data_IF_659011076144
#
_entry.id   IF_659011076144
#
_cell.length_a   1.000
_cell.length_b   1.000
_cell.length_c   1.000
_cell.angle_alpha   90.00
_cell.angle_beta   90.00
_cell.angle_gamma   90.00
#
_symmetry.space_group_name_H-M   'P 1'
#
loop_
_entity.id
_entity.type
_entity.pdbx_description
1 polymer ?
#
# COMPACT_ATOMS: atom_id res chain seq x y z
N UNK A 1 25.47 14.52 -3.77
CA UNK A 1 24.73 15.09 -4.60
C UNK A 1 24.12 15.99 -4.29
N UNK A 2 24.54 17.51 -4.58
CA UNK A 2 24.02 18.74 -3.79
C UNK A 2 22.45 19.00 -4.28
N UNK A 3 21.27 19.18 -3.96
CA UNK A 3 20.37 19.49 -4.31
C UNK A 3 20.12 20.98 -3.92
N UNK A 4 18.90 21.37 -4.86
CA UNK A 4 19.10 22.22 -4.48
C UNK A 4 17.46 22.82 -3.23
N UNK A 5 17.44 23.44 -2.91
CA UNK A 5 16.65 24.00 -1.52
C UNK A 5 15.32 24.24 -2.70
N UNK A 6 14.26 23.00 -1.86
CA UNK A 6 12.77 23.20 -1.75
C UNK A 6 11.64 23.82 -1.41
N UNK A 7 10.60 23.70 -1.64
CA UNK A 7 9.83 23.75 -0.64
C UNK A 7 8.36 23.76 -1.12
N UNK A 8 7.17 23.34 -0.63
CA UNK A 8 5.80 22.84 -0.60
C UNK A 8 5.41 23.05 0.73
N UNK A 9 3.40 23.06 0.03
CA UNK A 9 2.66 23.11 0.74
C UNK A 9 2.87 21.81 1.51
N UNK A 10 2.65 21.36 2.72
CA UNK A 10 2.64 20.09 3.23
C UNK A 10 1.11 19.99 3.94
N UNK A 11 0.12 20.71 4.34
CA UNK A 11 -0.86 20.27 4.25
C UNK A 11 -1.91 20.12 3.18
N UNK A 12 -3.31 19.80 3.25
CA UNK A 12 -4.04 19.68 2.25
C UNK A 12 -4.90 21.39 2.26
N UNK A 13 -5.03 22.03 0.98
CA UNK A 13 -5.49 22.96 0.90
C UNK A 13 -6.99 23.02 0.89
N UNK A 14 -7.25 23.97 1.81
CA UNK A 14 -9.08 24.03 2.64
C UNK A 14 -8.87 25.38 3.26
N UNK A 15 -10.06 25.53 3.90
CA UNK A 15 -9.89 26.44 5.02
C UNK A 15 -9.90 25.98 6.32
N UNK A 16 -8.57 26.10 6.53
CA UNK A 16 -8.27 25.59 8.33
C UNK A 16 -7.82 26.63 9.38
N UNK A 17 -7.34 26.20 10.61
CA UNK A 17 -6.66 27.57 11.64
C UNK A 17 -5.81 27.29 11.31
N UNK A 18 -4.95 26.57 10.70
CA UNK A 18 -3.04 26.58 10.24
C UNK A 18 -2.96 25.80 8.91
N UNK A 19 -2.27 26.50 8.16
CA UNK A 19 -1.61 25.44 7.03
C UNK A 19 -0.33 25.24 7.37
N UNK A 20 0.63 24.22 6.75
CA UNK A 20 2.39 23.97 7.12
C UNK A 20 2.77 24.39 5.53
N UNK A 21 4.03 25.38 5.42
CA UNK A 21 4.52 25.00 4.32
C UNK A 21 6.33 24.17 4.83
N UNK A 22 6.74 23.33 4.12
CA UNK A 22 8.37 23.06 4.38
C UNK A 22 8.65 23.05 3.44
N UNK A 23 10.09 23.66 3.96
CA UNK A 23 11.24 24.08 3.04
C UNK A 23 12.19 22.78 3.38
N UNK A 24 13.03 22.64 2.40
CA UNK A 24 14.25 21.44 2.96
C UNK A 24 15.39 21.79 1.77
N UNK A 25 16.20 21.35 2.18
CA UNK A 25 17.78 22.19 1.61
C UNK A 25 19.07 22.78 2.60
N UNK A 26 20.32 22.49 1.81
CA UNK A 26 21.53 23.24 2.51
C UNK A 26 21.50 25.32 2.80
N UNK A 27 20.26 25.50 2.37
CA UNK A 27 20.03 27.14 2.13
C UNK A 27 18.70 27.21 3.00
N UNK A 28 18.00 26.01 3.25
CA UNK A 28 16.76 26.40 3.93
C UNK A 28 16.42 27.54 5.00
N UNK A 29 17.58 27.61 5.80
CA UNK A 29 17.20 28.41 7.24
C UNK A 29 17.88 29.56 6.90
N UNK A 30 18.82 29.85 5.45
CA UNK A 30 19.41 31.24 5.15
C UNK A 30 18.30 31.77 4.63
N UNK A 31 17.45 31.38 3.37
CA UNK A 31 16.69 31.27 2.49
C UNK A 31 15.56 32.42 3.08
N UNK A 32 14.95 31.48 3.92
CA UNK A 32 13.60 31.54 4.89
C UNK A 32 13.70 32.90 5.75
N UNK A 33 15.20 33.21 6.58
CA UNK A 33 15.48 33.91 7.58
C UNK A 33 15.86 35.60 6.44
N UNK A 34 15.92 35.57 5.58
CA UNK A 34 15.86 37.01 5.16
C UNK A 34 14.47 37.16 5.00
N UNK A 35 13.11 36.40 4.66
CA UNK A 35 11.52 36.70 4.43
C UNK A 35 11.53 37.06 5.74
N UNK A 36 11.90 36.34 6.94
CA UNK A 36 10.99 36.58 8.43
C UNK A 36 12.04 37.72 9.45
N UNK A 37 10.53 37.93 9.81
CA UNK A 37 11.21 38.90 10.73
C UNK A 37 10.63 38.50 12.17
N UNK A 38 11.53 38.40 13.46
CA UNK A 38 11.81 37.66 14.41
C UNK A 38 13.25 37.41 14.81
N UNK A 39 13.60 36.41 15.28
CA UNK A 39 14.36 35.67 15.79
C UNK A 39 15.49 35.03 14.91
N UNK A 40 16.56 35.46 14.72
CA UNK A 40 17.67 35.28 13.37
C UNK A 40 17.93 33.75 13.38
N UNK A 41 17.11 33.25 12.48
CA UNK A 41 17.04 31.88 12.21
C UNK A 41 18.25 30.82 12.08
N UNK A 42 19.68 31.33 11.84
CA UNK A 42 20.86 31.09 11.66
C UNK A 42 21.36 31.02 12.84
N UNK A 43 21.04 31.17 14.05
CA UNK A 43 21.48 31.59 15.02
C UNK A 43 21.16 30.25 16.15
N UNK A 44 20.16 30.02 15.96
CA UNK A 44 18.62 29.25 16.36
C UNK A 44 19.51 27.60 16.55
N UNK A 45 19.04 27.20 17.86
CA UNK A 45 18.95 25.51 18.08
C UNK A 45 18.08 24.55 17.22
N UNK A 46 18.69 23.70 16.50
CA UNK A 46 17.60 22.24 15.97
C UNK A 46 16.92 21.89 16.80
N UNK A 47 15.29 21.50 16.25
CA UNK A 47 14.21 21.40 17.46
C UNK A 47 14.00 22.38 17.85
N UNK A 48 13.82 23.78 17.79
CA UNK A 48 13.04 24.97 18.30
C UNK A 48 12.02 25.80 17.65
N UNK A 49 11.32 26.18 18.48
CA UNK A 49 10.16 27.09 16.95
C UNK A 49 9.90 28.26 17.54
N UNK A 50 10.00 29.31 16.82
CA UNK A 50 10.21 30.72 16.53
C UNK A 50 8.91 31.46 15.64
N UNK A 51 8.14 32.32 16.97
CA UNK A 51 7.15 33.21 17.07
C UNK A 51 7.77 34.37 15.85
N UNK A 52 7.16 35.07 14.69
CA UNK A 52 7.07 36.22 13.93
C UNK A 52 6.47 36.30 12.66
N UNK A 53 7.10 36.77 11.83
CA UNK A 53 6.17 37.31 10.99
C UNK A 53 7.05 36.89 9.29
N UNK A 54 6.29 36.53 8.25
CA UNK A 54 7.01 36.62 6.67
C UNK A 54 6.63 38.18 6.37
N UNK A 55 7.81 38.64 5.62
CA UNK A 55 7.05 39.99 4.90
C UNK A 55 7.62 39.78 3.63
N UNK A 56 6.33 40.62 2.85
CA UNK A 56 6.53 41.09 1.53
C UNK A 56 7.69 42.04 1.10
N UNK A 57 7.80 41.79 -0.32
CA UNK A 57 8.79 42.92 -0.86
C UNK A 57 9.00 44.22 -0.57
N UNK A 58 8.19 44.93 -0.06
CA UNK A 58 8.10 46.46 0.55
C UNK A 58 8.04 46.07 2.33
N UNK A 59 8.39 45.16 2.45
CA UNK A 59 8.79 45.52 3.93
C UNK A 59 7.38 45.12 4.95
N UNK A 60 5.99 45.19 4.05
CA UNK A 60 5.17 44.94 5.13
C UNK A 60 4.58 43.73 5.61
N UNK A 61 3.85 43.49 6.23
CA UNK A 61 3.57 42.26 6.90
C UNK A 61 2.73 40.96 6.08
N UNK A 62 3.16 39.80 5.45
CA UNK A 62 2.34 39.37 4.81
C UNK A 62 1.14 38.22 5.76
N UNK A 63 2.29 37.29 6.76
CA UNK A 63 1.47 37.06 7.53
C UNK A 63 2.15 36.19 9.16
N UNK A 64 1.31 36.31 10.28
CA UNK A 64 1.86 36.05 11.33
C UNK A 64 2.25 34.40 11.54
N UNK A 65 3.17 33.91 11.64
CA UNK A 65 3.87 32.66 11.53
C UNK A 65 4.40 32.48 13.14
N UNK A 66 4.38 30.88 12.88
CA UNK A 66 5.11 30.00 13.95
C UNK A 66 6.26 28.70 12.44
N UNK A 67 7.77 28.91 12.79
CA UNK A 67 8.45 28.72 12.35
C UNK A 67 9.45 27.90 13.12
N UNK A 68 9.26 26.22 12.69
CA UNK A 68 9.49 25.32 12.90
C UNK A 68 11.41 25.38 12.55
N UNK A 69 12.81 24.76 13.40
CA UNK A 69 13.99 24.53 12.45
C UNK A 69 14.64 23.30 12.77
N UNK A 70 14.73 22.19 11.85
CA UNK A 70 15.70 21.47 12.01
C UNK A 70 16.63 21.06 11.19
N UNK A 71 18.04 21.28 12.13
CA UNK A 71 19.46 21.35 11.28
C UNK A 71 19.76 19.79 10.94
N UNK A 72 20.21 19.98 10.24
CA UNK A 72 21.13 18.91 9.04
C UNK A 72 22.04 17.82 10.54
N UNK A 73 22.07 16.79 10.75
CA UNK A 73 21.16 15.18 9.61
C UNK A 73 20.16 15.08 10.83
N UNK A 74 19.33 15.62 11.63
CA UNK A 74 18.48 15.45 12.47
C UNK A 74 17.13 16.04 11.90
N UNK A 75 16.49 15.52 10.89
CA UNK A 75 15.59 16.41 10.09
C UNK A 75 14.75 15.39 9.09
N UNK A 76 13.63 14.88 8.61
CA UNK A 76 13.14 14.48 7.78
C UNK A 76 13.86 14.12 6.98
N UNK A 77 14.42 14.80 5.75
CA UNK A 77 15.43 14.79 5.05
C UNK A 77 16.71 14.80 4.95
N UNK A 78 17.17 14.54 6.32
CA UNK A 78 18.93 14.83 7.06
C UNK A 78 18.89 15.85 6.19
N UNK A 79 18.42 17.27 5.59
CA UNK A 79 18.77 18.11 5.15
C UNK A 79 18.45 19.34 6.24
N UNK A 80 18.89 20.73 6.35
CA UNK A 80 18.08 21.53 7.05
C UNK A 80 16.69 21.58 6.37
N UNK A 81 16.13 22.05 7.37
CA UNK A 81 14.61 21.92 7.26
C UNK A 81 13.80 22.58 8.10
N UNK A 82 13.05 23.72 7.18
CA UNK A 82 12.54 24.36 7.84
C UNK A 82 10.73 24.27 7.50
N UNK A 83 9.99 24.65 8.35
CA UNK A 83 8.62 24.03 8.61
C UNK A 83 8.11 25.50 8.72
N UNK A 84 7.12 26.38 8.39
CA UNK A 84 6.67 27.55 8.55
C UNK A 84 5.14 27.18 8.74
N UNK A 85 4.24 27.17 9.81
CA UNK A 85 3.04 27.51 9.81
C UNK A 85 2.08 29.03 9.89
N UNK A 86 1.20 28.80 9.35
CA UNK A 86 0.97 30.20 8.63
C UNK A 86 -0.82 30.10 9.09
N UNK A 87 -1.60 31.20 8.69
CA UNK A 87 -2.75 30.67 9.01
C UNK A 87 -3.57 29.86 7.47
N UNK A 88 -4.39 29.22 8.36
CA UNK A 88 -4.69 28.04 6.84
C UNK A 88 -5.65 28.72 6.14
N UNK A 89 -5.57 29.77 5.40
CA UNK A 89 -6.15 30.30 4.41
C UNK A 89 -5.79 29.54 3.20
N UNK A 90 -6.25 29.56 2.21
CA UNK A 90 -5.87 28.85 1.31
C UNK A 90 -5.20 30.41 0.02
N UNK A 91 -5.59 31.42 -0.21
CA UNK A 91 -4.47 32.95 -0.46
C UNK A 91 -3.09 33.02 0.32
N UNK A 92 -3.44 32.96 2.04
CA UNK A 92 -2.46 33.23 2.55
C UNK A 92 -1.30 32.10 2.49
N UNK A 93 -1.73 30.89 2.67
CA UNK A 93 -0.92 30.09 2.09
C UNK A 93 -0.19 29.80 0.90
N UNK A 94 -0.71 30.27 -0.26
CA UNK A 94 -0.05 30.33 -1.50
C UNK A 94 0.90 31.56 -1.85
N UNK A 95 0.05 33.00 -0.83
CA UNK A 95 1.61 33.85 -1.05
C UNK A 95 2.27 33.70 -0.45
N UNK A 96 2.46 33.27 0.46
CA UNK A 96 3.62 33.06 1.63
C UNK A 96 4.42 32.22 1.24
N UNK A 97 3.94 30.85 0.08
CA UNK A 97 4.96 29.99 -0.41
C UNK A 97 5.80 30.73 -1.89
N UNK A 98 4.64 31.59 -2.28
CA UNK A 98 5.23 32.09 -3.29
C UNK A 98 6.76 33.11 -2.84
N UNK A 99 5.73 34.19 -2.31
CA UNK A 99 7.24 35.03 -1.35
C UNK A 99 8.63 33.84 -0.87
N UNK A 100 8.28 32.46 -0.52
CA UNK A 100 9.76 31.29 -0.54
C UNK A 100 10.20 31.22 -1.68
N UNK A 101 9.66 31.02 -2.49
CA UNK A 101 10.07 30.91 -3.90
C UNK A 101 10.72 32.37 -4.40
N UNK A 102 10.01 33.14 -4.22
CA UNK A 102 10.92 34.66 -4.87
C UNK A 102 12.47 34.79 -4.13
N UNK A 103 12.70 33.93 -3.20
CA UNK A 103 14.14 33.96 -2.72
C UNK A 103 15.02 32.97 -3.47
N UNK A 104 14.60 32.69 -4.32
CA UNK A 104 15.13 31.28 -5.26
C UNK A 104 15.22 30.06 -4.77
N UNK A 105 14.19 29.57 -4.14
CA UNK A 105 13.95 28.13 -3.38
C UNK A 105 12.98 27.79 -4.73
N UNK A 106 12.81 26.45 -4.98
CA UNK A 106 12.23 25.56 -6.06
C UNK A 106 11.08 25.08 -5.66
N UNK A 107 9.97 25.23 -6.32
CA UNK A 107 9.02 24.15 -6.18
C UNK A 107 8.99 22.91 -6.11
N UNK A 108 8.64 22.08 -4.90
CA UNK A 108 9.37 20.69 -5.16
C UNK A 108 8.19 20.02 -5.84
N UNK A 109 8.68 18.74 -6.32
CA UNK A 109 7.85 17.73 -6.73
C UNK A 109 7.33 16.75 -5.64
N UNK A 110 5.95 15.84 -6.38
CA UNK A 110 5.35 15.18 -5.85
C UNK A 110 6.19 14.20 -5.17
N UNK A 111 6.20 13.78 -4.11
CA UNK A 111 6.98 12.64 -3.13
C UNK A 111 8.61 13.21 -3.09
N UNK A 112 9.07 14.48 -3.39
CA UNK A 112 10.91 14.77 -3.16
C UNK A 112 10.97 15.08 -2.14
N UNK A 113 10.52 14.99 -0.87
CA UNK A 113 11.15 15.09 0.51
C UNK A 113 11.10 13.23 0.70
N UNK A 114 9.83 12.67 1.01
CA UNK A 114 10.60 11.04 0.83
C UNK A 114 11.95 10.72 0.34
N UNK A 115 11.95 10.99 -1.45
CA UNK A 115 12.63 10.92 -2.28
C UNK A 115 14.20 11.21 -1.63
N UNK A 116 14.32 12.33 -1.19
CA UNK A 116 15.51 13.04 -0.37
C UNK A 116 15.95 12.29 0.88
N UNK A 117 14.93 11.59 1.28
CA UNK A 117 15.05 11.24 2.62
C UNK A 117 15.64 9.60 2.15
N UNK A 118 15.00 9.37 1.38
CA UNK A 118 15.69 7.93 1.09
C UNK A 118 17.03 7.92 0.23
N UNK A 119 16.86 8.74 -0.82
CA UNK A 119 18.41 8.95 -1.22
C UNK A 119 19.49 9.59 -0.05
N UNK A 120 19.23 10.38 1.09
CA UNK A 120 20.07 10.47 2.01
C UNK A 120 20.46 9.20 2.91
N UNK A 121 19.65 7.94 2.89
CA UNK A 121 19.64 6.75 3.72
C UNK A 121 19.23 6.95 5.26
N UNK A 122 18.29 7.73 5.48
CA UNK A 122 17.49 8.18 6.32
C UNK A 122 16.39 6.73 6.45
N UNK A 123 15.54 6.90 5.62
CA UNK A 123 14.92 5.61 4.99
C UNK A 123 15.08 4.95 4.10
N UNK A 124 14.61 3.69 3.95
CA UNK A 124 14.60 2.83 2.71
C UNK A 124 13.24 2.75 1.99
N UNK A 125 13.19 1.74 1.04
CA UNK A 125 12.52 2.26 0.08
C UNK A 125 11.05 1.53 0.66
N UNK A 126 10.69 0.36 1.64
CA UNK A 126 9.53 -0.28 2.11
C UNK A 126 9.05 1.08 3.22
N UNK A 127 10.16 1.57 4.08
CA UNK A 127 9.60 2.57 5.05
C UNK A 127 8.76 3.66 4.25
N UNK A 128 9.91 3.90 3.12
CA UNK A 128 9.08 5.29 2.12
C UNK A 128 7.55 4.84 1.94
N UNK A 129 7.16 3.87 1.43
CA UNK A 129 6.12 3.09 0.87
C UNK A 129 5.19 3.36 1.64
N UNK A 130 5.76 2.72 3.48
CA UNK A 130 4.71 2.43 4.20
C UNK A 130 3.99 3.80 4.73
N UNK A 131 4.84 4.82 4.67
CA UNK A 131 4.51 6.57 5.56
C UNK A 131 3.29 6.72 4.34
N UNK A 132 3.33 6.24 3.05
CA UNK A 132 1.77 6.25 1.90
C UNK A 132 1.02 5.26 2.74
N UNK A 133 0.83 4.78 3.16
CA UNK A 133 0.39 3.38 3.36
C UNK A 133 -0.47 4.18 4.68
N UNK A 134 0.16 4.28 5.62
CA UNK A 134 -0.21 5.08 7.09
C UNK A 134 -1.54 6.29 6.72
N UNK A 135 -0.98 7.21 5.42
CA UNK A 135 -1.67 8.33 5.20
C UNK A 135 -3.03 7.86 4.27
N UNK A 136 -2.88 6.50 3.60
CA UNK A 136 -3.92 6.59 2.89
C UNK A 136 -5.21 5.16 3.55
N UNK A 137 -4.61 4.61 4.94
CA UNK A 137 -5.03 3.49 5.94
C UNK A 137 -6.39 3.74 5.99
N UNK A 138 -7.64 3.02 5.62
CA UNK A 138 -9.11 3.24 5.90
C UNK A 138 -9.01 2.36 6.99
N UNK A 139 -8.60 1.42 7.25
CA UNK A 139 -8.73 1.03 8.96
C UNK A 139 -7.70 0.58 9.81
N UNK A 140 -7.74 0.18 11.16
CA UNK A 140 -6.73 0.42 12.24
C UNK A 140 -5.86 -0.86 11.27
N UNK A 141 -6.24 -2.04 10.91
CA UNK A 141 -4.92 -3.01 10.93
C UNK A 141 -4.31 -2.87 9.76
N UNK A 142 -4.73 -1.97 8.81
CA UNK A 142 -3.66 -1.02 7.76
C UNK A 142 -2.88 0.26 8.23
N UNK A 143 -3.11 0.52 9.29
CA UNK A 143 -2.34 1.48 10.20
C UNK A 143 -1.07 0.42 10.81
N UNK A 144 -1.78 -0.45 11.79
CA UNK A 144 -0.68 -1.48 12.17
C UNK A 144 0.22 -2.23 11.44
N UNK A 145 0.23 -2.74 10.20
CA UNK A 145 0.35 -3.23 9.10
C UNK A 145 1.54 -1.95 8.85
N UNK A 146 1.26 -0.70 8.22
CA UNK A 146 1.97 0.17 7.92
C UNK A 146 3.54 0.65 8.97
N UNK A 147 2.84 0.57 10.44
CA UNK A 147 3.70 0.81 10.94
C UNK A 147 4.82 0.06 11.14
N UNK A 148 4.76 -1.55 10.71
CA UNK A 148 5.65 -2.59 11.34
C UNK A 148 6.56 -2.34 10.00
N UNK A 149 6.20 -2.03 9.09
CA UNK A 149 7.04 -1.73 7.76
C UNK A 149 7.87 -0.42 8.12
N UNK A 150 7.38 0.32 8.36
CA UNK A 150 7.64 2.02 8.81
C UNK A 150 8.89 1.67 9.99
N UNK A 151 9.14 0.62 10.76
CA UNK A 151 9.87 0.38 12.20
C UNK A 151 10.60 -0.56 11.78
N UNK A 152 11.03 -0.82 10.42
CA UNK A 152 11.98 -1.42 9.89
C UNK A 152 11.94 -3.44 9.72
N UNK A 153 10.56 -3.67 10.47
CA UNK A 153 10.39 -5.04 10.56
C UNK A 153 10.55 -5.74 9.96
N UNK A 154 9.96 -4.87 8.52
CA UNK A 154 9.60 -5.76 6.70
C UNK A 154 11.13 -5.89 6.32
N UNK A 155 11.90 -4.59 6.66
CA UNK A 155 13.27 -4.38 5.93
C UNK A 155 13.98 -5.52 6.71
N UNK A 156 13.81 -5.73 7.69
CA UNK A 156 15.20 -6.64 8.30
C UNK A 156 14.29 -8.00 8.22
N UNK A 157 13.41 -8.54 8.06
CA UNK A 157 13.24 -9.63 8.01
C UNK A 157 13.57 -10.01 6.02
N UNK A 158 13.45 -8.79 5.28
CA UNK A 158 14.32 -9.11 3.63
C UNK A 158 15.63 -9.23 3.89
N UNK A 159 16.19 -8.19 4.96
CA UNK A 159 18.28 -8.39 4.70
C UNK A 159 18.31 -9.77 5.37
N UNK A 160 17.31 -9.74 6.21
CA UNK A 160 17.65 -11.38 6.68
C UNK A 160 18.05 -12.61 5.71
N UNK A 161 16.98 -12.69 4.94
CA UNK A 161 17.12 -13.66 3.62
C UNK A 161 18.25 -13.57 2.64
N UNK A 162 18.45 -11.96 2.93
CA UNK A 162 19.59 -11.46 1.56
C UNK A 162 20.80 -11.84 2.26
N UNK A 163 20.91 -12.14 3.72
CA UNK A 163 22.23 -12.11 4.53
C UNK A 163 22.77 -13.57 3.86
N UNK A 164 21.70 -14.47 4.08
CA UNK A 164 21.45 -15.85 3.82
C UNK A 164 22.18 -16.44 2.39
N UNK A 165 21.28 -15.79 1.14
CA UNK A 165 21.88 -15.73 0.15
C UNK A 165 23.16 -15.67 -0.16
N UNK A 166 23.73 -13.96 0.74
CA UNK A 166 24.83 -13.76 0.20
C UNK A 166 25.90 -14.59 1.07
N UNK A 167 25.46 -15.28 1.82
CA UNK A 167 26.30 -16.34 2.61
C UNK A 167 26.99 -17.62 1.85
N UNK A 168 25.76 -17.99 0.92
CA UNK A 168 25.60 -18.83 0.11
C UNK A 168 26.52 -19.02 -0.86
N UNK A 169 26.64 -17.73 -1.97
CA UNK A 169 27.57 -16.80 -3.04
C UNK A 169 28.55 -17.08 -2.28
N UNK A 170 28.96 -16.11 -1.19
CA UNK A 170 31.27 -15.84 -0.79
C UNK A 170 31.02 -17.31 -0.39
N UNK A 171 30.92 -18.22 -0.39
CA UNK A 171 31.13 -19.62 -0.02
C UNK A 171 31.65 -20.54 -1.35
N UNK A 172 30.79 -20.14 -2.29
CA UNK A 172 30.48 -20.72 -3.25
C UNK A 172 31.61 -20.13 -4.19
N UNK A 173 32.27 -18.26 -3.90
CA UNK A 173 33.05 -17.55 -4.58
C UNK A 173 34.41 -18.34 -3.97
N UNK A 174 34.52 -18.29 -2.69
CA UNK A 174 36.08 -18.85 -2.40
C UNK A 174 36.25 -20.64 -2.81
N UNK A 175 35.28 -21.44 -3.35
CA UNK A 175 35.61 -22.45 -3.59
C UNK A 175 35.78 -22.36 -5.05
N UNK A 176 35.32 -21.72 -5.45
CA UNK A 176 35.81 -20.85 -7.22
C UNK A 176 37.16 -20.59 -7.23
N UNK A 177 37.35 -19.61 -6.24
CA UNK A 177 38.58 -18.75 -6.60
C UNK A 177 39.89 -19.22 -5.83
N UNK A 178 39.94 -19.82 -5.21
CA UNK A 178 40.46 -20.75 -4.14
C UNK A 178 40.72 -22.48 -4.11
N UNK A 179 40.65 -23.09 -4.97
CA UNK A 179 40.08 -24.30 -5.03
C UNK A 179 41.15 -24.61 -4.38
N UNK A 180 42.61 -24.57 -4.23
CA UNK A 180 43.43 -25.13 -3.07
C UNK A 180 43.40 -24.96 -1.93
N UNK A 181 42.85 -24.14 -1.21
CA UNK A 181 42.65 -23.83 0.11
C UNK A 181 41.91 -24.88 1.13
N UNK A 182 42.97 -25.47 2.07
CA UNK A 182 42.49 -26.73 2.19
C UNK A 182 41.72 -26.95 3.60
N UNK A 183 41.52 -25.67 4.14
CA UNK A 183 40.63 -25.07 5.24
C UNK A 183 39.32 -24.63 4.38
N UNK A 184 38.58 -24.17 3.38
CA UNK A 184 37.61 -23.54 3.20
C UNK A 184 36.34 -24.79 3.01
N UNK A 185 35.35 -24.57 3.55
CA UNK A 185 34.29 -25.52 3.45
C UNK A 185 33.92 -25.72 1.94
N UNK A 186 34.22 -26.96 1.39
CA UNK A 186 34.08 -27.40 -0.09
C UNK A 186 32.37 -27.18 -0.06
N UNK A 187 31.67 -26.43 -1.11
CA UNK A 187 30.38 -26.30 -1.26
C UNK A 187 30.38 -27.26 -2.31
N UNK A 188 29.64 -28.10 -1.84
CA UNK A 188 29.25 -29.65 -2.54
C UNK A 188 27.45 -29.19 -2.84
N UNK A 189 26.72 -29.97 -3.40
CA UNK A 189 25.36 -30.27 -3.37
C UNK A 189 24.80 -30.45 -2.71
N UNK A 190 25.22 -31.50 -1.88
CA UNK A 190 24.76 -32.27 -0.60
C UNK A 190 24.69 -30.70 0.70
N UNK A 191 25.84 -30.03 0.23
CA UNK A 191 25.44 -28.51 1.57
C UNK A 191 24.69 -27.47 0.84
N UNK A 192 24.69 -27.73 -0.65
CA UNK A 192 24.11 -26.03 -1.23
C UNK A 192 22.23 -26.62 -0.75
N UNK A 193 22.24 -27.75 -1.27
CA UNK A 193 20.71 -28.49 -1.90
C UNK A 193 19.94 -27.79 -0.38
N UNK A 194 20.32 -28.53 0.81
CA UNK A 194 19.26 -28.11 2.13
C UNK A 194 19.18 -26.62 2.31
N UNK A 195 20.30 -26.21 2.23
CA UNK A 195 19.98 -24.37 2.60
C UNK A 195 19.08 -24.16 1.95
N UNK A 196 19.71 -24.01 0.45
CA UNK A 196 18.26 -23.42 -0.74
C UNK A 196 16.77 -23.62 -0.51
N UNK A 197 16.47 -25.10 -0.27
CA UNK A 197 15.04 -25.42 0.04
C UNK A 197 15.03 -25.01 1.66
N UNK A 198 15.55 -24.91 2.35
CA UNK A 198 15.30 -24.04 3.85
C UNK A 198 15.22 -22.61 3.38
N UNK A 199 16.08 -21.91 2.41
CA UNK A 199 15.39 -20.27 1.71
C UNK A 199 13.92 -20.30 1.25
N UNK A 200 13.60 -21.60 0.54
CA UNK A 200 12.52 -21.56 -0.36
C UNK A 200 11.04 -21.80 0.99
N UNK A 201 11.22 -22.77 1.94
CA UNK A 201 10.31 -22.92 2.72
C UNK A 201 10.31 -21.34 3.38
N UNK A 202 11.32 -20.97 3.87
CA UNK A 202 10.81 -19.63 4.70
C UNK A 202 10.28 -18.47 3.54
N UNK A 203 10.45 -18.07 2.61
CA UNK A 203 9.89 -17.40 1.25
C UNK A 203 8.76 -18.02 0.88
N UNK A 204 8.02 -19.32 0.45
CA UNK A 204 6.66 -19.84 0.88
C UNK A 204 6.10 -19.10 2.16
N UNK A 205 6.56 -19.19 3.10
CA UNK A 205 5.78 -19.32 4.39
C UNK A 205 5.37 -17.76 4.36
N UNK A 206 6.78 -16.47 4.41
CA UNK A 206 6.20 -15.17 3.64
C UNK A 206 5.32 -15.20 2.84
N UNK A 207 5.30 -15.67 1.90
CA UNK A 207 4.28 -15.39 0.49
C UNK A 207 2.64 -15.47 0.54
N UNK A 208 2.62 -16.62 1.77
CA UNK A 208 1.23 -17.18 2.30
C UNK A 208 1.06 -16.45 3.23
N UNK A 209 1.50 -15.86 3.61
CA UNK A 209 1.39 -14.86 5.51
C UNK A 209 1.42 -13.40 4.48
N UNK A 210 1.80 -12.95 3.73
CA UNK A 210 1.69 -11.53 2.67
C UNK A 210 0.42 -11.60 1.99
N UNK A 211 0.04 -12.56 1.34
CA UNK A 211 -1.74 -12.73 1.03
C UNK A 211 -2.64 -12.21 2.11
N UNK A 212 -2.46 -12.68 3.04
CA UNK A 212 -3.74 -12.35 3.99
C UNK A 212 -3.40 -10.78 4.53
N UNK A 213 -2.10 -10.14 4.91
CA UNK A 213 -1.69 -8.82 5.22
C UNK A 213 -2.00 -8.05 4.02
N UNK A 214 -1.66 -8.47 2.65
CA UNK A 214 -2.21 -7.41 1.34
C UNK A 214 -3.95 -7.30 1.23
N UNK A 215 -4.49 -8.36 2.11
CA UNK A 215 -6.21 -7.89 2.26
C UNK A 215 -6.22 -6.86 2.80
N UNK A 216 -5.71 -6.75 4.22
CA UNK A 216 -5.84 -5.93 4.99
C UNK A 216 -5.54 -4.72 4.42
N UNK A 217 -4.32 -4.31 4.11
CA UNK A 217 -3.79 -3.13 3.68
C UNK A 217 -4.32 -2.41 2.10
N UNK A 218 -4.93 -3.14 1.09
CA UNK A 218 -5.72 -2.55 -0.13
C UNK A 218 -7.00 -2.88 -0.17
N UNK A 219 -7.71 -4.09 0.82
CA UNK A 219 -8.65 -4.37 0.68
C UNK A 219 -9.02 -5.57 -0.38
N UNK A 220 -10.43 -6.14 -0.09
CA UNK A 220 -10.63 -7.29 -0.87
C UNK A 220 -11.61 -6.60 -1.90
N UNK A 221 -10.93 -6.91 -3.39
CA UNK A 221 -11.96 -6.37 -4.24
C UNK A 221 -13.24 -7.22 -4.44
N UNK A 222 -14.20 -6.94 -4.12
CA UNK A 222 -15.65 -7.70 -4.47
C UNK A 222 -16.40 -7.40 -4.96
N UNK A 223 -17.85 -7.96 -5.36
CA UNK A 223 -18.82 -7.92 -6.38
C UNK A 223 -19.78 -8.59 -5.63
N UNK A 224 -20.81 -8.06 -5.58
CA UNK A 224 -22.10 -8.06 -5.56
C UNK A 224 -23.01 -8.48 -7.19
N UNK A 225 -23.23 -9.72 -7.32
CA UNK A 225 -23.93 -10.47 -8.30
C UNK A 225 -25.46 -11.12 -8.40
N UNK A 226 -26.43 -11.00 -9.00
CA UNK A 226 -27.13 -12.02 -8.76
C UNK A 226 -28.17 -11.25 -10.29
N UNK A 227 -29.39 -12.03 -10.13
CA UNK A 227 -30.62 -11.63 -11.28
C UNK A 227 -31.21 -10.56 -10.86
N UNK A 228 -32.09 -9.51 -11.53
CA UNK A 228 -32.93 -8.94 -11.22
C UNK A 228 -33.91 -8.84 -10.11
N UNK A 229 -34.03 -8.06 -8.92
CA UNK A 229 -34.92 -8.02 -8.13
C UNK A 229 -34.70 -9.16 -6.98
N UNK A 230 -32.97 -10.02 -7.04
CA UNK A 230 -32.98 -10.96 -5.53
C UNK A 230 -32.44 -9.82 -4.71
N UNK A 231 -32.46 -8.36 -4.41
CA UNK A 231 -32.13 -7.99 -3.40
C UNK A 231 -30.39 -7.54 -3.33
N UNK A 232 -29.89 -7.22 -4.68
CA UNK A 232 -28.39 -7.00 -4.57
C UNK A 232 -28.11 -5.06 -4.15
N UNK A 233 -29.38 -4.77 -4.35
CA UNK A 233 -29.26 -3.06 -3.79
C UNK A 233 -29.39 -2.75 -1.86
N UNK A 234 -30.09 -4.10 -2.07
CA UNK A 234 -30.73 -4.09 -0.48
C UNK A 234 -29.52 -4.74 0.03
N UNK A 235 -29.06 -5.58 0.02
CA UNK A 235 -27.80 -6.26 0.57
C UNK A 235 -26.69 -4.83 0.37
N UNK A 236 -26.21 -4.85 -0.60
CA UNK A 236 -25.24 -2.87 -0.53
C UNK A 236 -25.66 -2.22 0.32
N UNK A 237 -26.75 -1.74 0.09
CA UNK A 237 -27.23 -0.67 1.22
C UNK A 237 -27.46 -1.52 3.02
N UNK A 238 -27.41 -2.48 2.98
CA UNK A 238 -27.36 -2.61 4.45
C UNK A 238 -25.66 -3.11 4.73
N UNK A 239 -25.09 -3.18 4.02
CA UNK A 239 -22.94 -3.65 4.17
C UNK A 239 -23.03 -2.20 4.29
N UNK A 240 -23.50 -0.88 3.61
CA UNK A 240 -23.18 0.72 3.94
C UNK A 240 -24.14 1.58 4.86
N UNK A 241 -25.05 0.80 5.24
CA UNK A 241 -25.74 1.80 6.30
C UNK A 241 -25.59 1.27 7.90
N UNK A 242 -24.41 0.34 8.44
CA UNK A 242 -23.89 -0.02 9.18
C UNK A 242 -23.17 1.02 9.75
N UNK A 243 -22.81 1.70 10.99
CA UNK A 243 -21.80 2.88 11.21
C UNK A 243 -20.36 2.86 10.70
N UNK A 244 -20.07 1.76 9.52
CA UNK A 244 -18.79 0.87 9.18
C UNK A 244 -18.55 1.60 8.03
N UNK A 245 -19.37 2.38 6.82
CA UNK A 245 -19.00 2.32 6.00
C UNK A 245 -18.25 3.88 6.10
N UNK A 246 -17.09 3.68 5.15
CA UNK A 246 -15.92 5.20 5.04
C UNK A 246 -16.18 5.14 3.35
N UNK A 247 -17.17 6.57 3.26
CA UNK A 247 -17.45 6.96 1.76
C UNK A 247 -16.39 7.62 2.31
N UNK A 248 -15.15 7.62 1.19
CA UNK A 248 -14.37 8.18 1.32
C UNK A 248 -13.94 9.23 0.12
N UNK A 249 -14.92 10.65 -0.23
CA UNK A 249 -14.39 11.41 -1.24
C UNK A 249 -13.39 11.58 -1.80
N UNK A 250 -12.45 10.92 -1.74
CA UNK A 250 -10.80 10.78 -2.58
C UNK A 250 -10.89 11.68 -3.99
N UNK A 251 -10.72 12.90 -3.27
CA UNK A 251 -10.56 13.94 -4.68
C UNK A 251 -9.39 13.45 -5.20
N UNK A 252 -9.35 12.74 -6.62
CA UNK A 252 -8.26 12.03 -7.57
C UNK A 252 -8.33 10.97 -8.27
N UNK A 253 -9.51 10.78 -7.89
CA UNK A 253 -9.96 9.44 -9.13
C UNK A 253 -11.19 10.29 -10.20
N UNK A 254 -10.94 10.53 -11.19
CA UNK A 254 -11.32 10.64 -12.65
C UNK A 254 -12.58 9.96 -13.14
N UNK A 255 -13.68 9.80 -13.33
CA UNK A 255 -14.56 9.39 -14.21
C UNK A 255 -14.96 8.08 -14.38
N UNK A 256 -14.37 6.75 -13.71
CA UNK A 256 -15.21 5.41 -13.62
C UNK A 256 -15.00 5.24 -12.31
N UNK A 257 -16.94 4.43 -12.10
CA UNK A 257 -17.30 3.31 -10.54
C UNK A 257 -16.81 4.27 -9.65
N UNK A 258 -18.23 4.25 -8.87
CA UNK A 258 -18.12 5.16 -7.71
C UNK A 258 -17.63 3.62 -6.74
N UNK A 259 -16.27 3.48 -6.34
CA UNK A 259 -16.38 2.32 -5.62
C UNK A 259 -16.65 2.91 -4.22
N UNK A 260 -17.70 1.61 -3.37
CA UNK A 260 -17.55 1.76 -2.24
C UNK A 260 -16.94 0.95 -1.56
N UNK A 261 -16.47 1.51 -0.22
CA UNK A 261 -15.53 0.49 0.91
C UNK A 261 -16.21 0.29 1.97
N UNK A 262 -16.62 -0.71 2.36
CA UNK A 262 -17.30 -1.62 3.74
C UNK A 262 -16.17 -2.16 4.87
N UNK A 263 -16.30 -1.45 5.79
CA UNK A 263 -15.37 -2.12 6.81
C UNK A 263 -16.08 -3.66 8.01
N UNK A 264 -15.26 -4.60 7.56
CA UNK A 264 -15.75 -5.81 8.65
C UNK A 264 -14.68 -6.49 8.82
N UNK A 265 -14.61 -6.01 10.57
CA UNK A 265 -13.66 -6.54 11.41
C UNK A 265 -12.28 -6.51 10.86
N UNK A 266 -12.12 -4.93 10.31
CA UNK A 266 -10.71 -4.62 10.24
C UNK A 266 -10.26 -5.04 8.43
N UNK A 267 -11.11 -5.72 8.07
CA UNK A 267 -10.96 -5.76 7.03
C UNK A 267 -11.78 -4.82 5.67
N UNK A 268 -10.98 -4.16 4.79
CA UNK A 268 -11.69 -3.55 4.30
C UNK A 268 -12.47 -4.04 2.60
N UNK A 269 -13.40 -4.63 2.01
CA UNK A 269 -13.93 -4.90 1.35
C UNK A 269 -14.06 -3.35 0.57
N UNK A 270 -13.99 -3.88 -0.85
CA UNK A 270 -13.77 -2.75 -1.89
C UNK A 270 -14.69 -3.53 -2.66
N UNK A 271 -16.18 -2.48 -2.90
CA UNK A 271 -17.38 -3.03 -3.72
C UNK A 271 -16.94 -2.69 -5.20
N UNK A 272 -17.04 -3.22 -5.85
CA UNK A 272 -16.71 -2.84 -7.48
C UNK A 272 -18.07 -3.24 -8.00
N UNK A 273 -18.26 -2.09 -9.19
CA UNK A 273 -19.30 -1.93 -10.41
C UNK A 273 -20.79 -1.69 -9.50
N UNK A 274 -20.24 -0.81 -8.67
CA UNK A 274 -21.74 -0.20 -7.41
C UNK A 274 -23.06 0.45 -8.56
N UNK A 275 -22.62 0.97 -9.50
CA UNK A 275 -23.57 1.95 -10.13
C UNK A 275 -24.57 0.97 -10.96
N UNK A 276 -23.58 -0.26 -11.41
CA UNK A 276 -24.69 -1.15 -12.36
C UNK A 276 -25.88 -1.56 -10.97
N UNK A 277 -25.69 -1.89 -9.82
CA UNK A 277 -26.52 -1.72 -8.17
C UNK A 277 -27.33 -0.72 -8.34
N UNK A 278 -26.75 0.54 -8.41
CA UNK A 278 -28.10 1.87 -8.24
C UNK A 278 -28.96 2.65 -9.08
N UNK A 279 -28.13 2.07 -10.60
CA UNK A 279 -29.17 2.65 -11.80
C UNK A 279 -30.45 1.62 -12.27
N UNK A 280 -30.77 0.57 -11.18
CA UNK A 280 -30.92 -0.69 -11.67
C UNK A 280 -32.69 -0.03 -12.16
N UNK A 281 -33.44 0.91 -12.27
CA UNK A 281 -34.86 1.26 -12.86
C UNK A 281 -34.85 1.55 -14.17
N UNK A 282 -33.59 1.40 -14.68
CA UNK A 282 -34.00 1.46 -16.46
C UNK A 282 -33.10 1.48 -17.62
N UNK A 283 -32.96 0.47 -18.40
CA UNK A 283 -32.47 0.19 -19.84
C UNK A 283 -30.94 -1.09 -20.15
N UNK A 284 -31.12 -1.71 -20.35
CA UNK A 284 -30.78 -2.90 -21.52
C UNK A 284 -29.79 -4.01 -20.75
N UNK A 285 -30.78 -5.22 -21.36
CA UNK A 285 -30.32 -6.41 -20.50
C UNK A 285 -28.60 -6.95 -21.16
N UNK A 286 -28.20 -6.58 -22.48
CA UNK A 286 -27.48 -7.27 -22.95
C UNK A 286 -25.98 -5.91 -22.34
N UNK A 287 -25.94 -5.16 -22.10
CA UNK A 287 -24.55 -4.14 -21.59
C UNK A 287 -24.43 -4.89 -20.19
N UNK A 288 -25.47 -5.22 -19.29
CA UNK A 288 -25.21 -5.72 -17.66
C UNK A 288 -24.13 -7.09 -18.27
N UNK A 289 -24.48 -7.87 -18.53
CA UNK A 289 -23.89 -9.21 -18.79
C UNK A 289 -22.16 -8.91 -18.75
N UNK A 290 -21.48 -8.08 -20.05
CA UNK A 290 -20.23 -7.90 -20.28
C UNK A 290 -20.17 -7.35 -19.29
N UNK A 291 -20.29 -6.36 -18.73
CA UNK A 291 -19.76 -5.26 -17.36
C UNK A 291 -19.78 -6.43 -16.02
N UNK A 292 -20.59 -7.44 -15.69
CA UNK A 292 -20.77 -8.50 -15.03
C UNK A 292 -19.95 -9.35 -14.70
N UNK A 293 -19.30 -9.82 -16.48
CA UNK A 293 -18.35 -10.53 -16.58
C UNK A 293 -17.41 -10.02 -16.28
N UNK A 294 -16.68 -8.73 -16.47
CA UNK A 294 -15.47 -8.20 -16.40
C UNK A 294 -15.71 -8.37 -14.78
N UNK A 295 -16.89 -7.59 -14.24
CA UNK A 295 -16.38 -7.18 -12.84
C UNK A 295 -16.16 -8.99 -12.51
N UNK A 296 -16.41 -9.73 -12.44
CA UNK A 296 -16.68 -11.28 -11.60
C UNK A 296 -14.79 -11.52 -12.24
N UNK A 297 -14.36 -11.30 -13.15
CA UNK A 297 -12.95 -11.50 -13.68
C UNK A 297 -11.84 -10.55 -12.53
N UNK A 298 -12.54 -9.20 -12.33
CA UNK A 298 -11.72 -8.40 -11.68
C UNK A 298 -11.76 -8.92 -10.10
N UNK A 299 -13.18 -9.37 -9.84
CA UNK A 299 -13.06 -9.57 -8.11
C UNK A 299 -12.14 -10.55 -7.51
N UNK A 300 -11.58 -11.02 -6.22
CA UNK A 300 -11.09 -11.02 -5.58
C UNK A 300 -11.96 -12.68 -4.56
N UNK A 301 -13.48 -11.64 -4.23
CA UNK A 301 -15.12 -12.13 -3.50
C UNK A 301 -15.81 -11.96 -4.68
N UNK A 302 -16.83 -12.35 -4.52
CA UNK A 302 -18.01 -12.99 -5.16
C UNK A 302 -19.08 -12.91 -3.98
N UNK A 303 -20.08 -12.36 -3.99
CA UNK A 303 -21.20 -12.42 -3.36
C UNK A 303 -22.53 -12.88 -4.16
N UNK A 304 -22.45 -14.02 -4.52
CA UNK A 304 -23.98 -14.31 -5.44
C UNK A 304 -25.35 -14.34 -4.66
N UNK A 305 -25.98 -13.59 -5.21
CA UNK A 305 -26.99 -13.45 -4.21
C UNK A 305 -28.12 -13.98 -5.01
N UNK A 306 -29.35 -14.95 -4.71
CA UNK A 306 -30.45 -15.74 -5.09
C UNK A 306 -31.55 -15.72 -4.13
N UNK A 307 -32.60 -15.50 -4.62
CA UNK A 307 -33.92 -15.75 -4.16
C UNK A 307 -34.41 -16.67 -3.36
N UNK A 308 -34.00 -16.58 -2.09
CA UNK A 308 -34.90 -18.27 -1.54
C UNK A 308 -36.51 -18.52 -2.01
N UNK A 309 -37.02 -17.14 -2.26
CA UNK A 309 -38.89 -17.42 -2.18
C UNK A 309 -38.94 -17.77 -3.96
N UNK A 310 -38.07 -18.15 -4.82
CA UNK A 310 -38.07 -18.79 -6.05
C UNK A 310 -37.39 -19.98 -5.91
N UNK A 311 -37.47 -20.73 -7.22
CA UNK A 311 -36.98 -21.34 -7.76
C UNK A 311 -35.79 -20.78 -8.83
N UNK A 312 -34.35 -22.40 -8.92
CA UNK A 312 -33.26 -21.85 -9.70
C UNK A 312 -33.97 -21.02 -10.97
N UNK A 313 -33.45 -20.25 -12.12
CA UNK A 313 -33.43 -19.84 -13.06
C UNK A 313 -32.17 -19.95 -14.15
N UNK A 314 -32.35 -19.80 -15.23
CA UNK A 314 -30.92 -20.32 -16.21
C UNK A 314 -30.17 -19.21 -16.01
N UNK A 315 -30.62 -18.07 -15.24
CA UNK A 315 -30.05 -17.02 -15.31
C UNK A 315 -28.97 -17.00 -14.16
N UNK A 316 -30.10 -17.45 -12.71
CA UNK A 316 -29.23 -17.76 -11.70
C UNK A 316 -27.99 -18.73 -12.19
N UNK A 317 -28.29 -20.48 -13.23
CA UNK A 317 -27.24 -21.48 -13.06
C UNK A 317 -26.01 -20.74 -13.84
N UNK A 318 -26.20 -19.74 -15.00
CA UNK A 318 -25.37 -19.11 -15.49
C UNK A 318 -24.21 -18.49 -14.92
N UNK A 319 -24.60 -17.96 -13.75
CA UNK A 319 -24.09 -16.80 -12.92
C UNK A 319 -23.07 -18.44 -12.05
N UNK A 320 -24.00 -19.15 -11.21
CA UNK A 320 -23.21 -19.88 -10.67
C UNK A 320 -22.39 -20.61 -11.50
N UNK A 321 -22.49 -21.31 -12.70
CA UNK A 321 -21.39 -21.64 -13.72
C UNK A 321 -20.16 -20.69 -13.65
N UNK A 322 -20.29 -19.43 -13.83
CA UNK A 322 -19.34 -18.26 -14.22
C UNK A 322 -18.65 -18.13 -12.78
N UNK A 323 -19.09 -18.03 -11.63
CA UNK A 323 -18.62 -17.73 -10.22
C UNK A 323 -17.46 -18.91 -9.58
N UNK A 324 -17.61 -20.05 -10.28
CA UNK A 324 -17.39 -21.45 -9.69
C UNK A 324 -16.29 -21.76 -9.62
N UNK A 325 -14.87 -20.79 -10.46
CA UNK A 325 -13.46 -21.09 -10.24
C UNK A 325 -12.95 -19.47 -8.90
N UNK A 326 -13.97 -18.94 -9.03
CA UNK A 326 -13.76 -17.81 -8.02
C UNK A 326 -14.45 -18.24 -6.43
N UNK A 327 -13.51 -17.98 -5.39
CA UNK A 327 -13.40 -16.97 -3.88
C UNK A 327 -15.10 -16.73 -4.34
N UNK A 328 -16.04 -17.30 -3.65
CA UNK A 328 -17.44 -17.17 -3.61
C UNK A 328 -18.27 -17.49 -2.96
N UNK A 329 -19.24 -16.31 -2.58
CA UNK A 329 -20.21 -16.97 -0.93
C UNK A 329 -21.62 -16.76 -1.80
N UNK A 330 -22.64 -18.14 -1.77
CA UNK A 330 -23.52 -17.91 -2.59
C UNK A 330 -24.71 -17.45 -1.05
N UNK A 331 -25.28 -16.23 -1.42
CA UNK A 331 -26.28 -16.30 -0.40
C UNK A 331 -27.77 -16.12 -0.51
N UNK A 332 -28.30 -16.63 -0.09
CA UNK A 332 -30.22 -16.84 0.02
C UNK A 332 -30.23 -15.75 0.41
N UNK A 333 -31.29 -14.61 0.03
CA UNK A 333 -31.94 -13.76 0.67
C UNK A 333 -33.21 -13.95 0.24
N UNK A 334 -33.95 -12.92 1.11
CA UNK A 334 -35.35 -13.32 1.35
C UNK A 334 -35.85 -14.51 1.92
N UNK A 335 -34.89 -14.79 3.63
CA UNK A 335 -35.31 -15.90 4.53
C UNK A 335 -36.47 -15.23 5.09
N UNK A 336 -37.09 -14.31 4.93
CA UNK A 336 -38.62 -13.42 5.68
C UNK A 336 -39.49 -14.16 4.69
N UNK A 337 -39.06 -14.71 3.72
CA UNK A 337 -40.46 -15.56 2.86
C UNK A 337 -40.65 -17.47 2.56
N UNK A 338 -41.00 -17.84 1.97
CA UNK A 338 -41.26 -19.18 2.16
C UNK A 338 -40.47 -20.02 1.06
N UNK A 339 -39.36 -20.73 1.65
CA UNK A 339 -38.08 -20.86 0.71
C UNK A 339 -38.68 -22.14 -0.30
N UNK A 340 -38.66 -21.69 -1.56
CA UNK A 340 -38.22 -22.52 -2.76
C UNK A 340 -37.24 -23.12 -3.73
N UNK A 341 -36.18 -22.65 -3.06
CA UNK A 341 -34.77 -22.70 -3.42
C UNK A 341 -34.04 -24.43 -3.48
N UNK A 342 -33.84 -24.98 -4.39
CA UNK A 342 -33.45 -26.09 -4.01
C UNK A 342 -31.46 -26.59 -4.06
N UNK A 343 -30.99 -25.11 -3.70
CA UNK A 343 -29.23 -25.03 -3.84
C UNK A 343 -28.77 -25.01 -2.52
N UNK A 344 -27.68 -25.78 -2.18
CA UNK A 344 -27.71 -25.21 -0.76
C UNK A 344 -26.89 -23.69 -0.62
N UNK A 345 -26.43 -23.10 0.19
CA UNK A 345 -26.58 -21.64 0.51
C UNK A 345 -25.74 -21.51 1.32
N UNK A 346 -24.34 -20.61 1.17
CA UNK A 346 -23.54 -20.64 2.24
C UNK A 346 -23.77 -19.85 3.36
N UNK A 347 -25.09 -18.82 3.31
CA UNK A 347 -25.56 -17.77 4.26
C UNK A 347 -27.15 -17.44 3.72
N UNK A 348 -28.13 -17.44 4.55
CA UNK A 348 -29.26 -17.49 4.25
C UNK A 348 -29.87 -15.71 5.39
N UNK A 349 -29.88 -14.90 4.65
CA UNK A 349 -30.02 -13.44 5.23
C UNK A 349 -31.52 -13.00 4.83
N UNK A 350 -31.80 -12.15 5.92
CA UNK A 350 -33.16 -11.23 5.42
C UNK A 350 -32.83 -9.94 5.14
N UNK A 351 -32.46 -9.25 3.82
CA UNK A 351 -32.15 -7.76 3.80
C UNK A 351 -33.26 -7.08 4.34
N UNK A 352 -34.56 -7.01 4.09
CA UNK A 352 -35.57 -6.56 4.82
C UNK A 352 -35.47 -5.99 6.23
N UNK A 353 -35.40 -7.51 7.10
CA UNK A 353 -35.78 -7.21 8.33
C UNK A 353 -33.81 -7.29 8.96
N UNK A 354 -33.06 -7.05 8.41
CA UNK A 354 -31.54 -7.46 8.51
C UNK A 354 -31.13 -8.30 9.23
N UNK A 355 -31.82 -9.26 9.01
CA UNK A 355 -31.70 -11.20 9.54
C UNK A 355 -30.16 -11.49 9.05
N UNK A 356 -29.57 -12.04 9.50
CA UNK A 356 -28.06 -12.97 9.27
C UNK A 356 -26.84 -12.12 8.39
N UNK A 357 -26.69 -10.99 8.72
CA UNK A 357 -25.81 -10.10 8.10
C UNK A 357 -24.58 -10.16 9.01
N UNK A 358 -24.59 -10.52 10.28
CA UNK A 358 -23.13 -10.62 11.10
C UNK A 358 -22.79 -12.37 10.87
N UNK A 359 -23.31 -13.34 9.76
CA UNK A 359 -23.04 -14.54 9.74
C UNK A 359 -22.48 -14.30 8.38
N UNK A 360 -23.03 -13.66 7.58
CA UNK A 360 -22.69 -12.99 6.25
C UNK A 360 -20.85 -12.68 6.47
N UNK A 361 -20.79 -11.47 7.08
CA UNK A 361 -19.94 -11.18 7.61
C UNK A 361 -18.39 -12.26 7.83
N UNK A 362 -18.88 -13.00 8.91
CA UNK A 362 -17.94 -14.12 9.72
C UNK A 362 -18.11 -14.98 8.23
N UNK A 363 -19.08 -15.47 7.35
CA UNK A 363 -18.43 -16.17 6.35
C UNK A 363 -17.42 -15.44 5.64
N UNK A 364 -17.50 -14.60 5.45
CA UNK A 364 -16.79 -13.80 4.27
C UNK A 364 -14.96 -14.04 4.92
N UNK A 365 -14.94 -13.72 6.13
CA UNK A 365 -13.84 -13.79 6.50
C UNK A 365 -13.06 -14.93 6.63
N UNK A 366 -13.58 -15.58 6.97
CA UNK A 366 -13.82 -17.74 6.78
C UNK A 366 -13.03 -17.96 5.27
N UNK A 367 -13.91 -17.60 4.65
CA UNK A 367 -13.69 -17.79 2.56
C UNK A 367 -12.22 -17.07 2.53
N UNK A 368 -12.43 -15.81 2.94
CA UNK A 368 -10.68 -15.18 2.90
C UNK A 368 -9.78 -15.69 3.67
N UNK A 369 -9.95 -16.79 4.55
CA UNK A 369 -9.10 -17.50 5.36
C UNK A 369 -8.77 -15.79 6.69
N UNK A 370 -9.28 -15.05 7.34
CA UNK A 370 -8.84 -14.01 7.87
C UNK A 370 -9.78 -14.29 9.68
N UNK A 371 -10.30 -15.00 9.45
CA UNK A 371 -10.73 -15.52 11.17
C UNK A 371 -10.41 -15.72 12.10
N UNK A 372 -8.74 -16.12 11.94
CA UNK A 372 -8.05 -15.42 12.84
C UNK A 372 -7.15 -14.77 12.40
N UNK A 373 -7.45 -13.16 12.67
CA UNK A 373 -6.38 -12.45 12.79
C UNK A 373 -6.05 -12.07 14.17
N UNK A 374 -6.86 -12.66 15.14
CA UNK A 374 -6.21 -12.70 16.55
C UNK A 374 -4.89 -12.71 16.91
N UNK A 375 -3.88 -13.85 15.81
CA UNK A 375 -2.49 -13.31 15.89
C UNK A 375 -2.12 -12.31 15.26
N UNK A 376 -1.42 -11.26 16.29
CA UNK A 376 -1.33 -10.00 15.94
C UNK A 376 0.12 -10.21 15.26
N UNK A 377 0.74 -11.02 14.05
CA UNK A 377 2.01 -10.84 13.75
C UNK A 377 1.42 -10.47 12.39
N UNK A 378 1.44 -9.05 11.77
CA UNK A 378 1.33 -8.29 11.23
C UNK A 378 2.71 -8.26 10.36
N UNK A 379 4.08 -8.81 10.55
CA UNK A 379 5.03 -8.36 10.15
C UNK A 379 5.45 -9.13 8.62
N UNK A 380 4.37 -8.90 8.24
CA UNK A 380 4.47 -9.71 6.55
C UNK A 380 4.17 -9.06 5.26
N UNK A 381 4.62 -9.45 4.12
CA UNK A 381 4.48 -8.45 2.66
C UNK A 381 3.18 -7.68 2.47
N UNK A 382 2.90 -6.43 2.33
CA UNK A 382 1.34 -6.13 2.03
C UNK A 382 1.76 -5.32 0.48
N UNK A 383 2.92 -4.71 -0.03
CA UNK A 383 3.23 -4.54 -1.26
C UNK A 383 3.03 -5.84 -2.48
N UNK A 384 1.90 -5.46 -3.25
CA UNK A 384 2.56 -6.21 -4.88
C UNK A 384 3.67 -6.05 -5.10
N UNK A 385 4.63 -4.85 -5.28
CA UNK A 385 5.79 -5.26 -5.57
C UNK A 385 6.65 -5.35 -4.59
N UNK A 386 6.46 -5.74 -3.60
CA UNK A 386 7.45 -6.82 -2.76
C UNK A 386 7.10 -7.98 -2.44
N UNK A 387 5.87 -8.47 -2.72
CA UNK A 387 5.55 -9.83 -2.95
C UNK A 387 5.99 -10.33 -4.44
N UNK A 388 6.11 -9.59 -5.50
CA UNK A 388 6.63 -10.11 -6.50
C UNK A 388 8.05 -9.86 -6.86
N UNK A 389 8.63 -9.09 -6.29
CA UNK A 389 9.87 -9.46 -6.08
C UNK A 389 10.58 -10.33 -5.20
N UNK A 390 9.67 -10.82 -4.00
CA UNK A 390 10.05 -12.31 -3.16
C UNK A 390 9.56 -13.20 -4.68
N UNK A 391 8.39 -13.31 -5.46
CA UNK A 391 7.89 -14.86 -6.24
C UNK A 391 9.74 -14.75 -7.07
N UNK A 392 10.03 -13.64 -7.85
CA UNK A 392 10.95 -13.45 -8.61
C UNK A 392 12.39 -14.22 -7.81
N UNK A 393 12.98 -13.77 -6.67
CA UNK A 393 13.29 -14.61 -6.22
C UNK A 393 13.41 -15.92 -5.52
N UNK A 394 12.27 -16.38 -5.26
CA UNK A 394 11.91 -18.34 -4.80
C UNK A 394 12.09 -18.23 -6.55
N UNK A 395 11.81 -17.85 -7.72
CA UNK A 395 12.29 -18.51 -9.00
C UNK A 395 13.47 -18.64 -9.13
N UNK A 396 14.49 -17.63 -8.76
CA UNK A 396 15.94 -17.70 -9.07
C UNK A 396 16.48 -19.38 -8.14
N UNK A 397 15.56 -18.89 -7.31
CA UNK A 397 15.91 -20.23 -6.15
C UNK A 397 15.81 -21.84 -6.75
N UNK A 398 14.47 -22.23 -7.31
CA UNK A 398 14.27 -23.05 -7.81
C UNK A 398 15.02 -23.53 -8.91
N UNK A 399 15.56 -22.54 -9.90
CA UNK A 399 16.42 -22.44 -10.47
C UNK A 399 17.84 -23.35 -10.17
N UNK A 400 18.17 -22.77 -8.96
CA UNK A 400 19.03 -23.54 -8.50
C UNK A 400 19.04 -24.96 -7.95
N UNK A 401 18.09 -25.27 -7.19
CA UNK A 401 17.82 -26.43 -7.13
C UNK A 401 17.32 -27.44 -8.24
N UNK A 402 16.62 -26.80 -9.64
CA UNK A 402 17.18 -27.54 -10.70
C UNK A 402 18.23 -27.61 -11.26
N UNK A 403 19.44 -26.40 -11.33
CA UNK A 403 20.44 -26.73 -11.65
C UNK A 403 21.23 -28.05 -10.91
N UNK A 404 20.92 -27.87 -9.33
CA UNK A 404 21.60 -28.91 -8.74
C UNK A 404 21.05 -30.65 -8.61
N UNK A 405 19.64 -30.79 -9.13
CA UNK A 405 18.84 -32.13 -10.42
C UNK A 405 19.39 -32.66 -11.35
N UNK A 406 19.86 -31.71 -12.07
CA UNK A 406 21.17 -32.05 -13.59
C UNK A 406 22.20 -32.04 -13.18
N UNK A 407 23.03 -31.97 -11.95
CA UNK A 407 24.31 -31.92 -11.72
C UNK A 407 24.83 -31.38 -12.49
N UNK A 408 24.51 -29.75 -12.69
CA UNK A 408 25.22 -28.90 -13.23
C UNK A 408 26.49 -28.38 -12.45
N UNK A 409 27.39 -28.23 -12.94
CA UNK A 409 28.66 -27.43 -12.29
C UNK A 409 28.19 -26.01 -11.15
N UNK A 410 29.17 -26.11 -9.73
CA UNK A 410 28.69 -25.11 -9.03
C UNK A 410 28.40 -23.42 -9.26
N UNK A 411 29.56 -23.58 -10.21
CA UNK A 411 29.27 -22.13 -10.89
C UNK A 411 28.43 -21.22 -11.27
N UNK A 412 27.46 -22.86 -11.84
CA UNK A 412 25.92 -22.26 -12.88
C UNK A 412 24.87 -21.77 -11.09
N UNK A 413 25.30 -22.04 -10.21
CA UNK A 413 24.26 -22.10 -9.40
C UNK A 413 24.77 -20.53 -8.54
N UNK A 414 25.71 -19.87 -8.74
CA UNK A 414 26.15 -18.47 -8.20
C UNK A 414 25.10 -17.34 -8.99
N UNK A 415 25.20 -17.50 -10.10
CA UNK A 415 24.00 -16.52 -11.01
C UNK A 415 22.80 -16.68 -10.75
N UNK A 416 22.43 -17.98 -10.42
CA UNK A 416 20.97 -17.54 -10.10
C UNK A 416 20.60 -17.51 -8.61
N UNK A 417 21.90 -17.55 -7.41
CA UNK A 417 22.08 -17.42 -6.24
C UNK A 417 21.88 -15.63 -5.75
N UNK A 418 23.09 -14.78 -7.24
CA UNK A 418 22.96 -13.60 -7.06
C UNK A 418 22.04 -12.61 -7.55
N UNK A 419 21.51 -13.54 -8.60
CA UNK A 419 19.91 -12.92 -8.73
C UNK A 419 18.73 -12.82 -8.53
N UNK A 420 18.80 -14.06 -7.28
CA UNK A 420 17.87 -13.98 -5.68
C UNK A 420 18.20 -12.58 -4.86
N UNK A 421 19.35 -12.71 -4.90
CA UNK A 421 19.79 -11.60 -4.16
C UNK A 421 19.98 -10.41 -4.66
N UNK A 422 19.73 -9.86 -5.48
CA UNK A 422 19.30 -9.19 -6.95
C UNK A 422 17.64 -8.70 -6.04
N UNK A 423 16.96 -9.24 -6.53
CA UNK A 423 15.48 -9.07 -6.56
C UNK A 423 15.27 -9.32 -4.88
N UNK A 424 15.76 -9.50 -4.36
CA UNK A 424 15.79 -9.03 -2.49
C UNK A 424 16.08 -7.79 -2.13
N UNK A 425 17.20 -7.58 -3.22
CA UNK A 425 17.31 -6.07 -2.68
C UNK A 425 16.73 -4.96 -3.30
N UNK A 426 16.07 -5.17 -4.51
CA UNK A 426 15.45 -4.23 -5.23
C UNK A 426 13.37 -3.93 -4.34
N UNK A 427 13.87 -4.80 -3.46
CA UNK A 427 12.65 -4.54 -2.19
C UNK A 427 12.85 -3.52 -1.31
N UNK A 428 14.13 -3.32 -0.77
CA UNK A 428 14.85 -2.04 -0.48
C UNK A 428 14.99 -1.47 -1.09
N UNK A 429 14.95 -1.42 -2.20
CA UNK A 429 15.49 -0.51 -3.27
C UNK A 429 17.08 -0.02 -3.01
N UNK A 430 17.84 -1.10 -3.05
CA UNK A 430 19.04 -1.39 -3.40
C UNK A 430 18.79 -1.67 -5.27
N UNK A 431 20.21 -0.98 -6.25
CA UNK A 431 20.43 -1.17 -7.32
C UNK A 431 18.86 -0.32 -8.08
N UNK A 432 17.97 0.46 -7.39
CA UNK A 432 17.05 0.95 -8.08
C UNK A 432 17.61 1.98 -9.08
N UNK A 433 17.26 2.03 -10.23
CA UNK A 433 17.78 3.25 -11.20
C UNK A 433 16.81 4.34 -11.29
N UNK A 434 17.58 5.62 -11.12
CA UNK A 434 16.61 7.15 -10.91
C UNK A 434 15.19 7.05 -11.72
N UNK A 435 14.61 6.67 -13.10
CA UNK A 435 13.23 6.28 -14.00
C UNK A 435 12.53 5.37 -12.79
N UNK A 436 12.66 4.61 -12.48
CA UNK A 436 11.27 4.06 -11.05
C UNK A 436 11.59 4.53 -10.00
N UNK A 437 12.55 5.01 -9.35
CA UNK A 437 12.38 6.07 -8.16
C UNK A 437 11.51 7.14 -8.28
N UNK A 438 11.71 7.60 -9.68
CA UNK A 438 11.06 8.88 -10.01
C UNK A 438 9.74 8.74 -10.27
N UNK A 439 9.39 7.47 -10.44
CA UNK A 439 7.33 7.03 -10.98
C UNK A 439 6.93 6.79 -9.72
N UNK A 440 7.57 5.84 -8.94
CA UNK A 440 7.30 5.48 -7.67
C UNK A 440 6.76 6.72 -6.89
N UNK A 441 7.83 7.19 -6.68
CA UNK A 441 7.74 9.07 -6.31
C UNK A 441 6.90 9.94 -6.55
N UNK A 442 6.60 9.89 -7.93
CA UNK A 442 5.41 10.31 -8.52
C UNK A 442 3.81 10.56 -8.26
N UNK A 443 3.95 9.37 -7.25
CA UNK A 443 2.49 8.52 -6.85
C UNK A 443 2.30 9.13 -5.25
N UNK A 444 3.16 10.29 -4.60
CA UNK A 444 3.45 10.66 -3.22
C UNK A 444 3.06 11.62 -3.36
N UNK A 445 2.23 12.56 -2.13
CA UNK A 445 1.71 13.42 -2.40
C UNK A 445 2.67 15.10 -2.16
N UNK A 446 2.24 16.13 -2.64
CA UNK A 446 2.74 17.28 -2.65
C UNK A 446 3.25 17.10 -1.12
N UNK A 447 4.53 18.16 -0.83
CA UNK A 447 4.49 18.24 0.48
C UNK A 447 5.25 17.37 1.26
N UNK A 448 5.26 15.71 0.53
CA UNK A 448 5.74 14.64 1.15
C UNK A 448 7.33 14.06 0.41
#
# INVERSE_FOLDING_TARGET
MQFQTIAAIATPLGTAGISVIRVSGDEAISKVNQIFKGKNLNKVKSHTIHYGHILNEDGSILDEVMISVFIAPKSFTKEDVVEISTHGGILITQKVLERILETGIELAQPGEFSKRAFLNGRIDLVQAEAIMDIIHATNENAIKVANKALSKATSSMIDNLKSKVLTLIAQIEVNIDYPEYDDAIIMSKELIYPRVNDLLDEINDILTKSKRTQYIREGVKTVIVGRPNVGKSSLLNALLNEERAIVSDIAGTTRDTIDAFVNLDGVTLQLIDTAGIRDALDLIEKIGVDRSRKAIHEAELVLLVLDLSQKLTKEDEMLLTLTEHKNRIIIGNKKDLPSYLEIDTNVQISTLEKEGLSVLESEILKTLKLDNLVDKDFNYLSNVRHIQKLKEAKTSLESVINAIHHDMPVDIYAVDLTTAWNRLGEILGNHQYGDLLTELFSKFCLGK
#
